data_IF_909472702805
#
_entry.id   IF_909472702805
#
_cell.length_a   1.000
_cell.length_b   1.000
_cell.length_c   1.000
_cell.angle_alpha   90.00
_cell.angle_beta   90.00
_cell.angle_gamma   90.00
#
_symmetry.space_group_name_H-M   'P 1'
#
loop_
_entity.id
_entity.type
_entity.pdbx_description
1 polymer ?
#
# COMPACT_ATOMS: atom_id res chain seq x y z
N UNK A 1 -3.82 12.86 -16.92
CA UNK A 1 -2.85 12.46 -16.02
C UNK A 1 -3.12 12.57 -14.45
N UNK A 2 -3.03 11.22 -13.82
CA UNK A 2 -3.52 11.35 -12.37
C UNK A 2 -3.10 11.69 -11.58
N UNK A 3 -3.81 13.30 -10.87
CA UNK A 3 -3.21 13.91 -10.01
C UNK A 3 -2.40 13.69 -8.69
N UNK A 4 -3.40 12.58 -8.41
CA UNK A 4 -2.55 11.52 -7.15
C UNK A 4 -1.14 11.01 -7.39
N UNK A 5 -1.06 10.10 -8.28
CA UNK A 5 0.22 9.66 -8.79
C UNK A 5 1.24 10.38 -9.04
N UNK A 6 1.23 11.44 -9.35
CA UNK A 6 2.31 12.54 -9.58
C UNK A 6 2.51 13.36 -8.25
N UNK A 7 0.93 13.43 -7.63
CA UNK A 7 2.00 14.45 -5.77
C UNK A 7 2.39 12.92 -5.18
N UNK A 8 1.94 12.08 -5.41
CA UNK A 8 2.73 10.84 -4.55
C UNK A 8 3.96 10.57 -4.86
N UNK A 9 4.42 10.66 -6.81
CA UNK A 9 5.64 10.39 -6.93
C UNK A 9 6.45 11.90 -6.65
N UNK A 10 6.07 13.07 -6.31
CA UNK A 10 6.61 14.22 -5.60
C UNK A 10 7.01 14.36 -4.45
N UNK A 11 5.92 13.36 -3.99
CA UNK A 11 6.22 13.28 -2.07
C UNK A 11 6.85 12.17 -1.96
N UNK A 12 7.37 10.74 -2.77
CA UNK A 12 8.65 9.75 -2.75
C UNK A 12 9.82 10.33 -2.78
N UNK A 13 9.86 11.26 -3.41
CA UNK A 13 11.32 11.69 -3.60
C UNK A 13 12.26 12.56 -2.78
N UNK A 14 10.57 13.56 -1.74
CA UNK A 14 11.27 14.14 -0.76
C UNK A 14 11.25 13.39 0.95
N UNK A 15 10.74 11.79 0.49
CA UNK A 15 11.01 10.68 1.85
C UNK A 15 12.36 10.59 2.12
N UNK A 16 12.71 11.25 3.67
CA UNK A 16 13.87 10.81 3.97
C UNK A 16 14.00 9.49 4.49
N UNK A 17 13.26 8.50 5.06
CA UNK A 17 13.68 6.86 4.54
C UNK A 17 14.64 6.55 4.01
N UNK A 18 15.25 5.37 4.26
CA UNK A 18 16.25 4.41 3.41
C UNK A 18 15.23 3.26 3.32
N UNK A 19 15.97 2.97 2.05
CA UNK A 19 15.30 1.43 1.64
C UNK A 19 14.92 0.68 2.37
N UNK A 20 15.66 0.15 3.39
CA UNK A 20 15.26 -0.73 4.26
C UNK A 20 14.18 -0.16 5.53
N UNK A 21 14.16 1.13 5.81
CA UNK A 21 13.48 1.77 6.85
C UNK A 21 11.94 1.62 5.98
N UNK A 22 11.73 2.05 4.54
CA UNK A 22 10.45 1.73 3.52
C UNK A 22 10.14 0.32 3.85
N UNK A 23 10.92 -0.64 3.67
CA UNK A 23 10.51 -2.09 3.53
C UNK A 23 10.27 -2.41 5.19
N UNK A 24 10.62 -1.72 6.23
CA UNK A 24 10.03 -2.29 7.66
C UNK A 24 8.96 -1.36 7.66
N UNK A 25 8.48 -0.47 7.20
CA UNK A 25 7.71 0.76 7.25
C UNK A 25 6.10 0.22 6.48
N UNK A 26 6.76 -0.75 5.52
CA UNK A 26 5.91 -1.65 4.66
C UNK A 26 5.38 -2.82 5.16
N UNK A 27 6.17 -3.72 6.21
CA UNK A 27 5.50 -4.46 6.51
C UNK A 27 4.93 -4.18 8.33
N UNK A 28 4.96 -2.70 9.07
CA UNK A 28 4.26 -2.42 9.99
C UNK A 28 2.68 -1.75 9.11
N UNK A 29 2.38 -1.44 8.50
CA UNK A 29 1.45 -0.99 7.51
C UNK A 29 0.57 -2.55 7.27
N UNK A 30 1.16 -3.40 6.71
CA UNK A 30 0.49 -4.94 6.30
C UNK A 30 -0.26 -5.75 7.69
N UNK A 31 0.94 -5.14 8.55
CA UNK A 31 0.05 -5.52 10.39
C UNK A 31 -0.95 -4.63 10.72
N UNK A 32 -1.04 -3.67 10.29
CA UNK A 32 -1.94 -2.38 10.82
C UNK A 32 -3.51 -3.16 10.01
N UNK A 33 -3.36 -3.20 8.56
CA UNK A 33 -4.27 -4.14 8.01
C UNK A 33 -5.07 -5.37 9.01
N UNK A 34 -3.88 -5.67 9.13
CA UNK A 34 -3.98 -7.34 9.47
C UNK A 34 -4.85 -6.86 10.76
N UNK A 35 -4.65 -6.18 12.19
CA UNK A 35 -5.14 -5.65 12.79
C UNK A 35 -6.41 -5.09 12.92
N UNK A 36 -6.32 -4.31 11.89
CA UNK A 36 -7.55 -3.48 11.55
C UNK A 36 -8.97 -4.86 11.31
N UNK A 37 -8.40 -5.90 10.34
CA UNK A 37 -9.12 -6.74 10.37
C UNK A 37 -9.87 -7.52 11.23
N UNK A 38 -8.64 -8.17 12.12
CA UNK A 38 -9.09 -9.32 13.29
C UNK A 38 -10.24 -8.34 14.41
N UNK A 39 -9.54 -6.92 14.59
CA UNK A 39 -10.05 -6.35 15.12
C UNK A 39 -12.06 -5.74 15.13
N UNK A 40 -12.24 -6.08 13.49
CA UNK A 40 -13.77 -5.53 13.52
C UNK A 40 -14.31 -7.10 13.42
N UNK A 41 -13.58 -8.13 13.30
CA UNK A 41 -14.00 -9.38 12.98
C UNK A 41 -14.32 -9.32 14.54
N UNK A 42 -13.87 -9.01 15.53
CA UNK A 42 -13.85 -9.39 16.83
C UNK A 42 -13.00 -11.19 17.02
N UNK A 43 -11.74 -10.93 16.62
CA UNK A 43 -11.07 -12.23 16.76
C UNK A 43 -10.66 -11.92 18.29
N UNK A 44 -10.59 -13.11 18.71
CA UNK A 44 -9.63 -13.62 20.19
C UNK A 44 -8.84 -12.72 20.28
N UNK A 45 -8.61 -11.97 21.33
CA UNK A 45 -7.47 -11.58 21.94
C UNK A 45 -7.26 -10.07 20.81
N UNK A 46 -7.80 -9.50 19.85
CA UNK A 46 -7.95 -8.93 19.18
C UNK A 46 -9.36 -7.43 19.27
N UNK A 47 -10.22 -7.61 19.91
CA UNK A 47 -11.82 -7.46 19.81
C UNK A 47 -11.47 -5.86 20.79
N UNK A 48 -10.47 -5.70 21.36
CA UNK A 48 -10.03 -4.33 22.46
C UNK A 48 -9.70 -3.17 21.50
N UNK A 49 -9.74 -3.11 20.52
CA UNK A 49 -9.43 -2.00 19.38
C UNK A 49 -10.70 -1.98 19.35
N UNK A 50 -11.69 -2.14 18.99
CA UNK A 50 -12.91 -2.07 18.45
C UNK A 50 -12.96 -1.23 17.28
N UNK A 51 -11.97 -1.47 16.20
CA UNK A 51 -11.79 -0.80 14.93
C UNK A 51 -13.18 -1.15 13.87
N UNK A 52 -13.29 -0.39 13.22
CA UNK A 52 -14.70 -0.75 12.03
C UNK A 52 -13.99 -0.91 10.55
N UNK A 53 -15.03 -0.61 9.66
CA UNK A 53 -14.72 -0.87 8.11
C UNK A 53 -13.37 0.07 7.79
N UNK A 54 -14.09 1.43 8.21
CA UNK A 54 -13.20 2.80 8.17
C UNK A 54 -11.99 2.40 8.21
N UNK A 55 -11.72 2.01 9.41
CA UNK A 55 -10.04 1.65 9.66
C UNK A 55 -9.89 0.75 8.96
N UNK A 56 -10.11 -0.24 8.04
CA UNK A 56 -9.72 -1.25 7.08
C UNK A 56 -9.53 -0.53 6.59
N UNK A 57 -9.97 0.64 5.23
CA UNK A 57 -9.64 1.43 4.40
C UNK A 57 -8.80 2.08 4.56
N UNK A 58 -8.59 2.63 5.67
CA UNK A 58 -7.25 3.39 5.88
C UNK A 58 -6.16 3.09 6.01
N UNK A 59 -6.15 1.51 6.64
CA UNK A 59 -4.83 1.06 7.10
C UNK A 59 -4.24 0.11 4.98
N UNK A 60 -5.67 0.28 4.64
CA UNK A 60 -5.32 -0.72 3.37
C UNK A 60 -4.59 0.85 2.21
N UNK A 61 -5.17 2.34 2.61
CA UNK A 61 -4.53 3.37 1.86
C UNK A 61 -3.03 3.76 2.15
N UNK A 62 -2.71 3.63 3.81
CA UNK A 62 -1.67 3.80 3.98
C UNK A 62 -0.58 2.20 3.41
N UNK A 63 -0.83 1.55 3.66
CA UNK A 63 0.24 0.24 3.00
C UNK A 63 0.19 0.97 1.55
N UNK A 64 -1.07 0.99 1.13
CA UNK A 64 -0.56 1.77 -0.93
C UNK A 64 0.11 2.74 -1.12
N UNK A 65 0.37 3.71 0.24
CA UNK A 65 0.84 4.70 -0.34
C UNK A 65 2.19 4.53 0.45
N UNK A 66 2.91 3.96 1.00
CA UNK A 66 3.81 3.30 1.55
C UNK A 66 4.71 2.12 0.33
N UNK A 67 3.61 1.50 -0.27
CA UNK A 67 4.07 0.49 -1.50
C UNK A 67 4.85 1.09 -2.73
N UNK A 68 3.54 2.37 -3.30
CA UNK A 68 4.12 3.04 -4.14
C UNK A 68 5.21 4.37 -3.85
N UNK A 69 5.49 4.30 -2.63
CA UNK A 69 6.53 5.28 -2.24
C UNK A 69 7.87 5.29 -2.20
N UNK A 70 7.75 3.85 -2.14
CA UNK A 70 8.88 2.95 -1.99
C UNK A 70 9.33 2.62 -3.74
N UNK A 71 8.51 2.05 -4.28
CA UNK A 71 8.52 2.02 -5.85
C UNK A 71 9.09 3.26 -6.55
N UNK A 72 8.48 4.29 -6.34
CA UNK A 72 8.65 5.76 -7.32
C UNK A 72 10.65 5.91 -6.52
N UNK A 73 10.69 5.31 -5.53
CA UNK A 73 12.30 5.94 -5.18
C UNK A 73 13.38 5.08 -5.58
N UNK A 74 12.81 3.85 -6.48
CA UNK A 74 13.93 2.79 -7.14
C UNK A 74 13.43 2.96 -8.65
N UNK A 75 12.25 3.52 -8.80
CA UNK A 75 11.58 4.12 -11.03
C UNK A 75 12.64 4.91 -11.30
N UNK A 76 12.98 4.89 -12.36
CA UNK A 76 13.62 5.75 -13.13
C UNK A 76 12.73 6.64 -14.40
N UNK A 77 11.97 6.08 -14.50
CA UNK A 77 10.84 6.04 -15.99
C UNK A 77 9.20 6.78 -15.12
N UNK A 78 8.21 7.12 -15.70
CA UNK A 78 7.14 7.88 -15.15
C UNK A 78 6.30 6.42 -15.27
N UNK A 79 6.57 6.03 -16.66
CA UNK A 79 5.60 5.05 -16.85
C UNK A 79 5.70 3.80 -16.78
N UNK A 80 6.84 3.40 -15.83
CA UNK A 80 6.74 2.01 -15.74
C UNK A 80 5.96 1.38 -13.99
N UNK A 81 5.38 2.25 -13.82
CA UNK A 81 4.43 1.82 -12.70
C UNK A 81 3.33 1.20 -13.75
N UNK A 82 2.94 1.86 -14.72
CA UNK A 82 1.69 1.67 -15.64
C UNK A 82 1.95 -0.03 -16.26
N UNK A 83 2.77 0.34 -16.95
CA UNK A 83 3.87 -0.66 -17.59
C UNK A 83 3.54 -2.42 -16.83
N UNK A 84 4.08 -1.68 -15.41
CA UNK A 84 3.98 -3.05 -14.48
C UNK A 84 2.56 -3.77 -14.36
N UNK A 85 1.51 -2.38 -13.78
CA UNK A 85 0.47 -3.03 -13.46
C UNK A 85 -0.63 -3.27 -14.64
N UNK A 86 -0.22 -3.00 -15.37
CA UNK A 86 -1.21 -3.55 -16.75
C UNK A 86 -0.50 -5.15 -17.31
N UNK A 87 0.52 -5.39 -17.00
CA UNK A 87 1.35 -6.85 -17.47
C UNK A 87 0.59 -7.55 -16.25
N UNK A 88 0.62 -6.90 -15.06
CA UNK A 88 0.46 -7.96 -13.87
C UNK A 88 -1.75 -8.00 -13.75
N UNK A 89 -1.93 -6.92 -14.58
CA UNK A 89 -3.56 -6.95 -14.63
C UNK A 89 -3.95 -7.96 -15.60
N UNK A 90 -2.92 -8.22 -16.67
CA UNK A 90 -3.24 -9.05 -17.59
C UNK A 90 -3.68 -10.28 -17.35
N UNK A 91 -2.45 -10.80 -16.50
CA UNK A 91 -1.91 -11.95 -15.90
C UNK A 91 -3.03 -12.61 -15.17
N UNK A 92 -3.67 -11.62 -14.38
CA UNK A 92 -4.49 -11.90 -13.45
C UNK A 92 -6.29 -12.02 -13.95
N UNK A 93 -6.54 -11.34 -14.73
CA UNK A 93 -7.63 -11.21 -15.89
C UNK A 93 -7.78 -12.86 -16.54
N UNK A 94 -6.49 -13.46 -17.31
CA UNK A 94 -6.59 -14.25 -17.57
C UNK A 94 -6.58 -15.53 -16.91
N UNK A 95 -6.76 -15.33 -15.25
CA UNK A 95 -6.57 -16.66 -14.35
C UNK A 95 -8.44 -16.69 -13.62
N UNK A 96 -8.88 -15.77 -13.65
CA UNK A 96 -10.26 -15.28 -13.54
C UNK A 96 -11.01 -15.54 -14.37
N UNK A 97 -10.46 -15.69 -15.65
CA UNK A 97 -11.62 -15.95 -17.02
C UNK A 97 -11.62 -17.27 -17.26
#
# INVERSE_FOLDING_TARGET
MNTYLERLRKLSKLEPKTLEQMALKLSEEAGEVSQAVLSYLNASGSDYKQLNKEDIKEECVDTLLVALSLFYKLSNREEELYDLLDKKMNKWENKIS
#
